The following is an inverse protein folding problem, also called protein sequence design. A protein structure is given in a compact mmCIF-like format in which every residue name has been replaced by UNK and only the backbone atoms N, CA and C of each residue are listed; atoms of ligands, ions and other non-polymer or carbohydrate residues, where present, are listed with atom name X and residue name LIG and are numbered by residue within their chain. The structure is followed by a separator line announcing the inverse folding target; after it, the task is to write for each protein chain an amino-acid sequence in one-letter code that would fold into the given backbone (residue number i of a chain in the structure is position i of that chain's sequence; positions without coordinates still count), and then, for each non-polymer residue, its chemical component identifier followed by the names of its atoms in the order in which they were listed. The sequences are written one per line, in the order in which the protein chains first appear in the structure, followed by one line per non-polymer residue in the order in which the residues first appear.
data_IF_169692674622
#
_entry.id   IF_169692674622
#
_cell.length_a   1.000
_cell.length_b   1.000
_cell.length_c   1.000
_cell.angle_alpha   90.00
_cell.angle_beta   90.00
_cell.angle_gamma   90.00
#
_symmetry.space_group_name_H-M   'P 1'
#
loop_
_entity.id
_entity.type
_entity.pdbx_description
1 polymer ?
#
# COMPACT_ATOMS: atom_id res chain seq x y z
N UNK A 1 -6.07 -16.29 -37.75
CA UNK A 1 -5.29 -15.35 -38.32
C UNK A 1 -5.42 -14.65 -36.51
N UNK A 2 -4.17 -14.26 -35.74
CA UNK A 2 -4.11 -13.85 -34.59
C UNK A 2 -4.34 -11.68 -35.10
N UNK A 3 -6.27 -11.43 -35.04
CA UNK A 3 -6.20 -10.14 -34.47
C UNK A 3 -5.42 -9.46 -33.84
N UNK A 4 -4.67 -8.52 -34.19
CA UNK A 4 -4.15 -7.66 -32.91
C UNK A 4 -5.11 -6.95 -32.21
N UNK A 5 -4.41 -6.98 -31.14
CA UNK A 5 -5.16 -6.26 -29.80
C UNK A 5 -5.05 -5.00 -29.84
N UNK A 6 -5.64 -3.92 -29.85
CA UNK A 6 -5.14 -2.37 -29.79
C UNK A 6 -5.64 -1.91 -28.49
N UNK A 7 -4.75 -1.23 -27.99
CA UNK A 7 -5.55 0.00 -26.54
C UNK A 7 -6.92 0.82 -27.32
N UNK A 8 -7.80 1.34 -26.67
CA UNK A 8 -8.64 1.80 -26.93
C UNK A 8 -8.41 3.10 -27.39
N UNK A 9 -9.15 4.23 -28.03
CA UNK A 9 -8.85 5.63 -28.15
C UNK A 9 -8.81 6.17 -26.82
N UNK A 10 -9.84 5.82 -25.94
CA UNK A 10 -9.70 6.24 -24.53
C UNK A 10 -8.67 6.26 -23.82
N UNK A 11 -7.76 4.77 -23.78
CA UNK A 11 -7.03 4.12 -23.12
C UNK A 11 -5.21 4.90 -23.78
N UNK A 12 -5.53 5.43 -24.89
CA UNK A 12 -4.43 5.98 -25.78
C UNK A 12 -4.69 7.48 -25.05
N UNK A 13 -5.60 7.85 -25.19
CA UNK A 13 -5.77 9.26 -24.57
C UNK A 13 -5.20 9.58 -22.76
N UNK A 14 -5.45 9.10 -21.95
CA UNK A 14 -5.00 8.80 -20.62
C UNK A 14 -3.37 8.55 -20.72
N UNK A 15 -2.99 7.33 -21.80
CA UNK A 15 -1.89 7.58 -21.57
C UNK A 15 -0.41 8.73 -22.01
N UNK A 16 -1.46 9.75 -22.90
CA UNK A 16 -1.17 10.83 -23.56
C UNK A 16 -0.41 10.36 -24.98
N UNK A 17 -0.98 9.18 -25.51
CA UNK A 17 -0.15 9.56 -27.18
C UNK A 17 -1.46 9.63 -27.71
N UNK A 18 -2.36 9.79 -27.40
CA UNK A 18 -3.57 10.37 -28.35
C UNK A 18 -3.98 11.58 -28.07
N UNK A 19 -3.73 13.19 -28.27
CA UNK A 19 -3.93 13.89 -27.76
C UNK A 19 -5.92 14.32 -28.10
N UNK A 20 -6.44 15.34 -27.40
CA UNK A 20 -8.05 15.58 -27.56
C UNK A 20 -7.67 15.98 -28.82
N UNK A 21 -8.13 15.15 -30.32
CA UNK A 21 -8.51 16.12 -31.18
C UNK A 21 -9.53 16.26 -32.06
N UNK A 22 -9.82 17.06 -32.69
CA UNK A 22 -10.83 17.16 -33.05
C UNK A 22 -11.34 16.20 -34.57
N UNK A 23 -11.68 15.55 -33.75
CA UNK A 23 -12.97 14.24 -34.90
C UNK A 23 -13.19 13.19 -33.93
N UNK A 24 -12.65 12.92 -32.65
CA UNK A 24 -13.11 12.33 -31.67
C UNK A 24 -14.12 12.42 -30.55
N UNK A 25 -15.47 12.36 -30.83
CA UNK A 25 -16.27 12.92 -30.21
C UNK A 25 -16.57 11.72 -28.38
N UNK A 26 -16.09 10.65 -28.72
CA UNK A 26 -15.80 9.73 -27.40
C UNK A 26 -15.07 10.22 -26.55
N UNK A 27 -13.40 10.34 -27.21
CA UNK A 27 -12.40 11.27 -26.12
C UNK A 27 -12.86 12.32 -25.63
N UNK A 28 -13.30 13.28 -26.42
CA UNK A 28 -14.10 14.78 -26.18
C UNK A 28 -15.40 14.30 -25.00
N UNK A 29 -15.91 13.80 -25.47
CA UNK A 29 -17.43 13.38 -24.41
C UNK A 29 -16.58 13.07 -22.55
N UNK A 30 -15.38 11.91 -22.79
CA UNK A 30 -15.00 11.21 -21.44
C UNK A 30 -13.98 12.92 -20.71
N UNK A 31 -13.41 13.41 -21.84
CA UNK A 31 -12.85 14.09 -21.04
C UNK A 31 -13.56 15.57 -20.70
N UNK A 32 -14.95 15.90 -21.13
CA UNK A 32 -15.68 16.89 -20.30
C UNK A 32 -16.28 16.41 -19.36
N UNK A 33 -16.79 15.10 -19.26
CA UNK A 33 -17.61 14.72 -18.56
C UNK A 33 -16.02 14.37 -16.90
N UNK A 34 -14.76 14.31 -17.24
CA UNK A 34 -13.78 14.19 -15.95
C UNK A 34 -13.79 15.50 -15.17
N UNK A 35 -13.27 16.49 -16.44
CA UNK A 35 -13.40 18.04 -16.38
C UNK A 35 -14.76 18.42 -15.40
N UNK A 36 -15.84 17.94 -15.28
CA UNK A 36 -17.25 18.22 -14.70
C UNK A 36 -17.27 17.75 -13.30
N UNK A 37 -16.67 16.54 -13.41
CA UNK A 37 -16.79 15.39 -12.09
C UNK A 37 -15.53 16.35 -11.13
N UNK A 38 -13.91 16.61 -11.94
CA UNK A 38 -13.39 17.02 -10.65
C UNK A 38 -13.82 18.79 -10.32
N UNK A 39 -14.43 19.17 -11.01
CA UNK A 39 -15.07 20.69 -10.54
C UNK A 39 -15.86 20.59 -9.55
N UNK A 40 -16.78 19.37 -9.17
CA UNK A 40 -17.45 18.98 -8.14
C UNK A 40 -17.02 18.27 -6.80
N UNK A 41 -16.36 17.58 -7.45
CA UNK A 41 -16.19 16.15 -5.94
C UNK A 41 -15.46 16.75 -4.77
N UNK A 42 -15.98 16.40 -3.85
CA UNK A 42 -15.06 17.07 -3.02
C UNK A 42 -14.20 15.82 -2.41
N UNK A 43 -14.12 14.13 -2.64
CA UNK A 43 -13.04 13.55 -2.41
C UNK A 43 -11.83 14.00 -3.17
N UNK A 44 -10.58 13.80 -2.70
CA UNK A 44 -9.58 13.34 -3.47
C UNK A 44 -9.19 12.13 -3.85
N UNK A 45 -8.32 12.20 -5.23
CA UNK A 45 -8.77 11.15 -5.85
C UNK A 45 -7.37 10.72 -6.35
N UNK A 46 -6.29 9.64 -5.76
CA UNK A 46 -4.83 9.43 -5.69
C UNK A 46 -4.66 8.25 -6.10
N UNK A 47 -3.54 7.43 -6.32
CA UNK A 47 -2.86 6.50 -7.29
C UNK A 47 -2.51 5.82 -6.13
N UNK A 48 -2.59 4.58 -6.55
CA UNK A 48 -1.43 3.21 -5.60
C UNK A 48 -0.45 3.30 -6.52
N UNK A 49 0.87 3.70 -6.51
CA UNK A 49 2.01 3.19 -7.55
C UNK A 49 2.67 3.34 -6.42
N UNK A 50 4.14 1.57 -7.57
CA UNK A 50 4.85 1.68 -6.16
C UNK A 50 6.19 1.51 -6.99
N UNK A 51 6.54 2.37 -8.03
CA UNK A 51 7.39 2.49 -8.68
C UNK A 51 7.19 4.19 -10.06
N UNK A 52 8.11 4.41 -10.01
CA UNK A 52 8.37 5.73 -10.82
C UNK A 52 7.15 6.01 -12.19
N UNK A 53 7.19 5.03 -12.94
CA UNK A 53 6.17 4.62 -14.43
C UNK A 53 4.73 5.10 -13.57
N UNK A 54 4.72 3.98 -12.80
CA UNK A 54 3.16 3.95 -12.02
C UNK A 54 2.90 4.97 -11.50
N UNK A 55 3.62 5.82 -10.92
CA UNK A 55 3.60 6.98 -9.84
C UNK A 55 3.40 8.59 -11.02
N UNK A 56 3.50 8.34 -12.51
CA UNK A 56 4.16 9.21 -13.54
C UNK A 56 2.57 8.91 -14.45
N UNK A 57 2.20 7.37 -14.42
CA UNK A 57 1.08 7.07 -15.17
C UNK A 57 -0.67 7.37 -14.24
N UNK A 58 -0.27 7.00 -13.18
CA UNK A 58 -1.62 7.80 -12.32
C UNK A 58 -1.69 9.06 -12.45
N UNK A 59 -0.52 10.47 -12.08
CA UNK A 59 -0.66 11.16 -12.32
C UNK A 59 -1.05 12.30 -13.77
N UNK A 60 -0.60 11.19 -14.64
CA UNK A 60 -1.45 11.59 -16.16
C UNK A 60 -2.82 11.06 -16.19
N UNK A 61 -3.55 10.25 -15.37
CA UNK A 61 -5.11 9.73 -15.49
C UNK A 61 -5.54 10.90 -14.17
N UNK A 62 -4.78 11.90 -13.71
CA UNK A 62 -5.21 12.89 -12.58
C UNK A 62 -5.38 12.81 -11.73
N UNK A 63 -4.59 11.52 -11.04
CA UNK A 63 -4.31 11.69 -9.62
C UNK A 63 -4.05 12.52 -8.57
N UNK A 64 -4.08 13.12 -7.77
CA UNK A 64 -3.56 14.45 -6.78
C UNK A 64 -2.63 13.61 -5.66
N UNK A 65 -2.18 12.72 -6.59
CA UNK A 65 -0.66 12.48 -5.33
C UNK A 65 -0.90 10.92 -5.19
N UNK A 66 0.25 10.15 -4.18
CA UNK A 66 -0.24 9.15 -4.16
C UNK A 66 -0.68 8.56 -2.52
N UNK A 67 -1.62 7.60 -2.26
CA UNK A 67 -2.40 6.80 -0.96
C UNK A 67 -1.41 5.66 -0.69
N UNK A 68 -1.18 5.45 -1.76
CA UNK A 68 -0.21 3.77 -0.96
C UNK A 68 0.88 3.90 -2.23
N UNK A 69 2.16 3.81 -1.65
CA UNK A 69 3.24 2.99 -2.44
C UNK A 69 3.85 1.76 -1.12
N UNK A 70 3.68 1.05 -1.63
CA UNK A 70 4.44 -0.26 -1.33
C UNK A 70 5.93 -0.65 -1.40
N UNK A 71 6.14 -0.62 -0.20
CA UNK A 71 7.93 -0.68 -0.25
C UNK A 71 7.82 -2.69 -0.96
N UNK A 72 7.00 -3.31 -0.71
CA UNK A 72 7.48 -4.51 -0.66
C UNK A 72 8.26 -5.31 -1.89
N UNK A 73 8.06 -4.33 -3.07
CA UNK A 73 8.05 -4.82 -4.45
C UNK A 73 9.76 -3.97 -4.77
N UNK A 74 10.16 -3.02 -3.65
CA UNK A 74 11.64 -2.81 -3.76
C UNK A 74 12.79 -3.86 -3.17
N UNK A 75 11.97 -5.10 -2.47
CA UNK A 75 12.87 -6.05 -1.72
C UNK A 75 13.01 -6.78 -2.89
N UNK A 76 12.18 -6.97 -4.26
CA UNK A 76 12.16 -8.41 -4.60
C UNK A 76 13.08 -8.23 -5.94
N UNK A 77 13.14 -9.17 -6.95
CA UNK A 77 14.19 -9.81 -7.64
C UNK A 77 15.40 -9.61 -7.28
N UNK A 78 16.80 -8.94 -8.33
CA UNK A 78 18.21 -8.63 -7.85
C UNK A 78 18.35 -8.52 -5.89
N UNK A 79 17.68 -8.18 -5.65
CA UNK A 79 17.75 -7.52 -3.80
C UNK A 79 17.48 -8.77 -2.94
N UNK A 80 16.57 -9.44 -3.48
CA UNK A 80 15.99 -10.70 -2.59
C UNK A 80 17.99 -10.91 -1.72
N UNK A 81 18.63 -11.09 -2.30
CA UNK A 81 19.85 -11.55 -1.64
C UNK A 81 19.99 -10.54 -0.75
N UNK A 82 19.79 -9.21 -0.52
CA UNK A 82 19.85 -8.45 0.54
C UNK A 82 18.88 -8.57 1.94
N UNK A 83 17.81 -9.21 1.73
CA UNK A 83 16.87 -10.11 2.62
C UNK A 83 17.22 -11.19 2.87
N UNK A 84 17.87 -12.00 2.30
CA UNK A 84 18.43 -12.96 2.79
C UNK A 84 19.48 -12.63 3.69
N UNK A 85 20.23 -12.30 3.64
CA UNK A 85 21.07 -11.18 4.05
C UNK A 85 20.94 -10.71 5.41
N UNK A 86 20.36 -9.84 5.46
CA UNK A 86 19.12 -9.05 6.87
C UNK A 86 18.58 -10.84 7.44
N UNK A 87 18.35 -11.59 7.00
CA UNK A 87 17.52 -13.07 7.55
C UNK A 87 18.37 -13.58 8.42
N UNK A 88 19.64 -13.65 7.75
CA UNK A 88 20.85 -14.42 8.34
C UNK A 88 21.92 -13.66 8.98
N UNK A 89 21.90 -12.47 8.82
CA UNK A 89 22.55 -11.55 10.01
C UNK A 89 22.55 -12.30 11.37
N UNK A 90 23.59 -12.40 11.78
CA UNK A 90 23.67 -12.66 13.33
C UNK A 90 24.59 -11.95 14.46
N UNK A 91 23.63 -10.96 14.84
CA UNK A 91 23.90 -10.15 15.42
C UNK A 91 23.77 -8.65 15.18
N UNK A 92 24.19 -7.42 16.17
CA UNK A 92 24.06 -6.25 15.27
C UNK A 92 24.55 -5.54 14.08
N UNK A 93 25.84 -5.96 14.35
CA UNK A 93 27.13 -5.20 13.35
C UNK A 93 26.31 -6.13 11.87
N UNK A 94 26.34 -7.30 11.71
CA UNK A 94 25.50 -7.99 10.42
C UNK A 94 24.77 -7.30 10.03
N UNK A 95 23.64 -7.42 11.00
CA UNK A 95 22.71 -6.71 10.93
C UNK A 95 22.02 -5.43 9.87
N UNK A 96 23.01 -4.44 10.85
CA UNK A 96 22.91 -2.90 10.42
C UNK A 96 23.91 -2.97 8.48
N UNK A 97 24.64 -3.56 8.40
CA UNK A 97 25.77 -4.04 7.25
C UNK A 97 24.54 -4.49 6.51
N UNK A 98 24.04 -5.25 6.36
CA UNK A 98 22.68 -5.92 5.22
C UNK A 98 21.42 -4.36 5.37
N UNK A 99 21.04 -3.68 6.37
CA UNK A 99 19.89 -2.84 6.26
C UNK A 99 20.90 -1.57 5.51
N UNK A 100 22.24 -1.18 5.86
CA UNK A 100 22.81 -0.23 5.34
C UNK A 100 23.58 -0.56 3.79
N UNK A 101 23.40 -1.31 3.16
CA UNK A 101 22.87 -2.01 2.01
C UNK A 101 21.65 -2.26 0.91
N UNK A 102 20.72 -2.33 1.85
CA UNK A 102 19.32 -1.80 1.30
C UNK A 102 19.09 -0.33 0.79
N UNK A 103 19.79 0.58 1.91
CA UNK A 103 19.30 1.86 1.87
C UNK A 103 19.51 2.12 0.38
N UNK A 104 20.50 2.73 -0.15
CA UNK A 104 20.63 3.07 -1.35
C UNK A 104 20.10 3.32 -2.45
N UNK A 105 19.10 1.25 -2.34
CA UNK A 105 18.74 0.94 -3.54
C UNK A 105 17.19 1.48 -3.45
N UNK A 106 16.53 1.45 -1.91
CA UNK A 106 15.38 2.55 -1.75
C UNK A 106 15.72 3.59 -2.08
N UNK A 107 16.34 4.55 -1.55
CA UNK A 107 16.28 5.95 -1.73
C UNK A 107 16.86 6.16 -3.26
N UNK A 108 17.02 5.42 -3.98
CA UNK A 108 16.60 5.17 -5.45
C UNK A 108 15.09 5.81 -5.78
N UNK A 109 14.75 4.03 -5.62
CA UNK A 109 13.50 4.12 -5.95
C UNK A 109 12.41 5.33 -5.54
N UNK A 110 12.63 5.82 -4.34
CA UNK A 110 12.03 6.55 -3.68
C UNK A 110 12.18 8.15 -4.83
N UNK A 111 13.34 8.23 -4.57
CA UNK A 111 13.96 9.54 -5.69
C UNK A 111 13.09 9.67 -7.00
N UNK A 112 12.48 8.56 -7.47
CA UNK A 112 11.90 8.50 -8.54
C UNK A 112 10.52 8.90 -8.76
N UNK A 113 10.11 7.73 -7.82
CA UNK A 113 8.13 8.38 -7.28
C UNK A 113 8.27 9.49 -6.52
N UNK A 114 9.08 9.80 -6.34
CA UNK A 114 8.51 11.50 -5.26
C UNK A 114 8.79 12.94 -6.29
N UNK A 115 10.00 12.08 -7.75
CA UNK A 115 10.35 13.27 -8.25
C UNK A 115 8.93 13.32 -9.92
N UNK A 116 8.52 12.14 -9.77
CA UNK A 116 7.27 12.32 -10.71
C UNK A 116 5.95 12.71 -9.74
N UNK A 117 5.76 13.12 -8.72
CA UNK A 117 4.86 13.64 -7.99
C UNK A 117 5.26 14.87 -7.33
N UNK A 118 5.74 15.29 -8.05
CA UNK A 118 6.83 16.74 -7.63
C UNK A 118 5.57 17.63 -7.03
N UNK A 119 4.93 18.45 -5.96
CA UNK A 119 3.85 19.11 -5.56
C UNK A 119 2.52 18.25 -5.16
N UNK A 120 3.12 17.30 -4.94
CA UNK A 120 1.85 16.22 -4.77
C UNK A 120 2.05 15.63 -3.52
N UNK A 121 1.32 14.74 -2.57
CA UNK A 121 1.57 13.72 -1.30
C UNK A 121 2.20 12.41 -2.03
N UNK A 122 2.70 11.75 -1.66
CA UNK A 122 3.39 10.38 -1.57
C UNK A 122 2.92 9.77 -0.21
N UNK A 123 2.32 8.90 0.10
CA UNK A 123 2.05 7.63 1.40
C UNK A 123 2.74 6.54 0.60
N UNK A 124 3.78 6.82 1.54
CA UNK A 124 4.75 5.46 1.84
C UNK A 124 3.72 4.37 2.87
N UNK A 125 4.01 3.37 2.63
CA UNK A 125 3.60 2.17 3.46
C UNK A 125 5.25 1.39 3.68
N UNK A 126 5.29 1.44 4.69
CA UNK A 126 6.82 0.54 5.61
C UNK A 126 6.32 -0.79 5.53
N UNK A 127 7.51 -1.83 5.40
CA UNK A 127 7.64 -3.22 4.94
C UNK A 127 6.43 -3.70 5.56
N UNK A 128 5.43 -4.36 4.90
CA UNK A 128 4.34 -5.17 5.67
C UNK A 128 4.08 -6.57 5.84
N UNK A 129 4.76 -7.05 4.40
CA UNK A 129 4.98 -9.22 4.17
C UNK A 129 5.60 -9.44 5.07
N UNK A 130 5.32 -11.00 5.71
CA UNK A 130 6.74 -11.19 6.61
C UNK A 130 7.67 -12.02 5.95
N UNK A 131 9.02 -11.91 5.94
CA UNK A 131 10.35 -12.20 5.72
C UNK A 131 10.38 -13.30 4.80
N UNK A 132 9.63 -14.36 5.35
CA UNK A 132 9.46 -15.99 4.28
C UNK A 132 8.72 -15.50 3.29
N UNK A 133 7.98 -14.72 2.74
CA UNK A 133 7.69 -14.11 1.32
C UNK A 133 8.78 -13.66 0.56
N UNK A 134 9.93 -13.45 1.35
CA UNK A 134 11.24 -12.95 -0.16
C UNK A 134 12.54 -14.52 -0.09
N UNK A 135 12.11 -15.35 0.95
CA UNK A 135 13.08 -16.35 1.35
C UNK A 135 12.26 -17.24 -0.24
N UNK A 136 13.14 -18.40 -0.34
CA UNK A 136 12.89 -19.51 -0.99
C UNK A 136 12.04 -20.58 -0.20
N UNK A 137 11.28 -20.89 -1.25
CA UNK A 137 10.23 -21.99 -0.88
C UNK A 137 10.34 -22.94 -0.14
N UNK A 138 9.89 -22.87 1.27
CA UNK A 138 10.15 -24.43 1.98
C UNK A 138 10.30 -25.60 1.64
N UNK A 139 9.18 -25.68 0.96
CA UNK A 139 9.30 -27.19 0.12
C UNK A 139 10.24 -27.22 -0.77
N UNK A 140 10.28 -26.32 -2.13
CA UNK A 140 11.26 -26.68 -2.96
C UNK A 140 13.22 -26.42 -2.33
N UNK A 141 13.03 -25.79 -1.51
CA UNK A 141 14.32 -25.67 -0.82
C UNK A 141 14.51 -26.91 0.27
N UNK A 142 14.00 -27.56 0.17
CA UNK A 142 13.87 -28.60 1.49
C UNK A 142 14.29 -29.99 0.39
N UNK A 143 13.56 -30.03 0.00
CA UNK A 143 13.53 -31.21 -1.55
C UNK A 143 14.83 -31.05 -1.94
N UNK A 144 15.67 -29.80 -2.79
CA UNK A 144 16.39 -29.31 -3.11
C UNK A 144 17.64 -29.86 -1.82
N UNK A 145 17.77 -29.85 -1.03
CA UNK A 145 19.09 -29.95 -0.28
C UNK A 145 19.03 -32.01 0.25
N UNK A 146 17.82 -32.17 0.42
CA UNK A 146 17.83 -33.38 0.57
C UNK A 146 17.90 -34.40 -0.39
N UNK A 147 17.69 -34.12 -1.95
CA UNK A 147 18.35 -34.45 -3.20
C UNK A 147 19.70 -34.67 -2.86
N UNK A 148 20.54 -33.19 -2.69
CA UNK A 148 21.82 -33.10 -2.64
C UNK A 148 22.75 -34.44 -1.69
N UNK A 149 21.79 -34.65 -0.23
CA UNK A 149 22.44 -35.29 0.82
C UNK A 149 22.26 -36.23 0.40
N UNK A 150 21.34 -37.25 -0.45
CA UNK A 150 20.76 -38.37 -0.96
C UNK A 150 21.86 -39.12 -2.08
N UNK A 151 22.07 -38.00 -2.97
CA UNK A 151 23.14 -38.09 -4.04
C UNK A 151 24.64 -37.88 -3.61
N UNK A 152 25.01 -37.60 -2.41
CA UNK A 152 26.66 -37.25 -2.08
C UNK A 152 27.13 -35.90 -2.82
N UNK A 153 26.16 -34.95 -3.01
CA UNK A 153 26.58 -33.74 -3.49
C UNK A 153 26.86 -32.73 -2.60
N UNK A 154 27.70 -32.32 -1.94
CA UNK A 154 27.84 -30.88 -0.93
C UNK A 154 26.88 -30.22 -0.94
N UNK A 155 26.39 -29.80 0.13
CA UNK A 155 25.14 -28.90 0.33
C UNK A 155 25.82 -27.60 0.52
N UNK A 156 25.43 -26.34 0.20
CA UNK A 156 26.53 -25.11 0.39
C UNK A 156 26.20 -24.99 1.87
N UNK A 157 26.83 -24.42 3.05
CA UNK A 157 26.58 -23.91 3.78
C UNK A 157 25.60 -22.99 4.02
N UNK A 158 25.25 -21.92 3.33
CA UNK A 158 24.53 -20.82 2.62
C UNK A 158 23.26 -21.58 2.69
N UNK A 159 22.72 -22.36 2.00
CA UNK A 159 21.44 -22.91 1.63
C UNK A 159 20.66 -23.94 2.98
N UNK A 160 21.44 -24.11 3.81
CA UNK A 160 21.41 -25.17 5.10
C UNK A 160 21.11 -23.90 5.81
N UNK A 161 21.54 -22.38 5.76
CA UNK A 161 21.48 -21.50 7.21
C UNK A 161 20.31 -21.27 6.43
N UNK A 162 19.69 -20.75 5.38
CA UNK A 162 19.02 -20.32 5.03
C UNK A 162 17.35 -20.95 4.94
N UNK A 163 18.05 -22.40 4.85
CA UNK A 163 16.20 -23.48 5.09
C UNK A 163 16.37 -23.72 6.67
N UNK A 164 17.21 -23.49 7.79
CA UNK A 164 17.03 -23.06 8.78
C UNK A 164 15.97 -21.82 9.36
N UNK A 165 16.42 -20.69 8.48
CA UNK A 165 15.79 -18.98 8.77
C UNK A 165 14.69 -19.70 8.10
N UNK A 166 14.38 -20.19 7.02
CA UNK A 166 12.79 -20.56 6.66
C UNK A 166 11.78 -21.10 7.24
N UNK A 167 12.15 -22.55 8.15
CA UNK A 167 11.71 -22.86 8.84
C UNK A 167 11.31 -22.62 9.89
N UNK A 168 12.54 -21.78 11.07
CA UNK A 168 12.27 -20.79 11.39
C UNK A 168 10.80 -19.72 11.67
N UNK A 169 10.80 -18.66 10.12
CA UNK A 169 10.02 -17.94 9.92
C UNK A 169 8.83 -18.26 9.62
N UNK A 170 8.33 -19.50 9.02
CA UNK A 170 7.27 -20.52 8.30
C UNK A 170 6.15 -20.37 9.41
N UNK A 171 4.94 -19.48 9.13
CA UNK A 171 3.97 -19.57 9.88
C UNK A 171 3.17 -20.26 8.82
N UNK A 172 1.68 -20.53 9.97
CA UNK A 172 0.69 -21.79 9.33
C UNK A 172 -0.39 -20.14 8.54
N UNK A 173 0.03 -18.93 9.35
CA UNK A 173 -1.42 -18.33 8.99
C UNK A 173 -0.28 -17.30 8.41
N UNK A 174 0.21 -16.64 7.41
CA UNK A 174 0.98 -15.67 7.20
C UNK A 174 0.23 -14.54 7.64
N UNK A 175 -0.77 -14.25 6.96
CA UNK A 175 -1.94 -12.94 7.02
C UNK A 175 -1.75 -12.24 8.53
N UNK A 176 -1.84 -13.54 9.28
CA UNK A 176 -1.76 -12.83 10.74
C UNK A 176 -0.85 -12.80 11.46
N UNK A 177 0.16 -13.35 10.91
CA UNK A 177 1.63 -13.65 11.62
C UNK A 177 2.50 -12.25 12.11
N UNK A 178 4.03 -12.78 12.03
CA UNK A 178 4.67 -11.79 12.26
C UNK A 178 5.66 -11.02 10.95
N UNK A 179 4.66 -9.54 10.97
CA UNK A 179 4.43 -8.87 9.52
C UNK A 179 3.75 -7.34 10.17
N UNK A 180 4.38 -6.48 9.25
CA UNK A 180 3.58 -5.10 9.43
C UNK A 180 4.75 -4.50 10.49
N UNK A 181 3.99 -3.79 11.29
CA UNK A 181 4.47 -3.12 12.77
C UNK A 181 5.18 -3.96 13.80
N UNK A 182 4.98 -5.08 13.45
CA UNK A 182 5.35 -6.56 14.63
C UNK A 182 6.35 -6.60 13.93
N UNK A 183 6.96 -6.87 12.77
CA UNK A 183 8.29 -7.20 12.07
C UNK A 183 9.15 -5.71 12.33
N UNK A 184 8.26 -5.12 12.46
CA UNK A 184 9.50 -3.60 12.52
C UNK A 184 9.73 -3.36 14.24
N UNK A 185 8.73 -3.78 14.51
CA UNK A 185 9.34 -3.82 16.09
C UNK A 185 10.21 -5.10 16.90
N UNK A 186 10.13 -6.00 15.83
CA UNK A 186 11.32 -7.41 15.92
C UNK A 186 12.42 -6.96 15.46
N UNK A 187 12.76 -6.19 14.70
CA UNK A 187 14.20 -6.33 13.61
C UNK A 187 14.39 -4.71 13.65
N UNK A 188 15.05 -4.35 14.76
CA UNK A 188 15.25 -2.68 14.92
C UNK A 188 16.17 -2.51 13.90
N UNK A 189 15.46 -1.06 13.40
CA UNK A 189 16.29 -0.27 12.46
C UNK A 189 15.60 -0.71 10.89
N UNK A 190 15.08 -2.22 10.79
CA UNK A 190 13.91 -1.79 9.49
C UNK A 190 13.09 -1.12 9.33
N UNK A 191 12.47 -0.54 9.97
CA UNK A 191 11.81 0.98 9.54
C UNK A 191 12.58 2.13 9.27
N UNK A 192 13.67 2.21 10.46
CA UNK A 192 14.62 3.58 10.46
C UNK A 192 15.16 3.67 8.93
N UNK A 193 15.13 2.34 8.58
CA UNK A 193 16.76 2.52 7.13
C UNK A 193 15.44 2.62 5.95
N UNK A 194 14.39 2.54 6.25
CA UNK A 194 13.16 2.63 5.10
C UNK A 194 12.45 4.17 5.10
N UNK A 195 12.59 4.82 6.43
CA UNK A 195 12.26 6.28 6.50
C UNK A 195 13.62 7.32 6.40
N UNK A 196 14.50 6.50 6.53
CA UNK A 196 15.80 7.17 6.17
C UNK A 196 16.15 7.17 4.69
N UNK A 197 15.95 6.49 3.88
CA UNK A 197 15.65 6.29 2.28
C UNK A 197 14.66 7.69 1.90
N UNK A 198 13.64 7.22 1.96
CA UNK A 198 12.59 8.41 1.79
C UNK A 198 13.17 10.05 2.31
N UNK A 199 13.79 9.83 3.41
CA UNK A 199 14.29 11.04 3.74
C UNK A 199 15.45 12.14 2.82
N UNK A 200 15.93 10.89 2.91
CA UNK A 200 17.02 11.73 2.01
C UNK A 200 16.89 11.85 0.49
N UNK A 201 16.03 10.83 -0.03
CA UNK A 201 15.22 11.19 -1.35
C UNK A 201 14.66 12.56 -1.85
N UNK A 202 13.74 12.82 -0.32
CA UNK A 202 13.33 14.08 -0.30
C UNK A 202 13.86 15.18 -0.18
N UNK A 203 15.42 15.06 0.66
CA UNK A 203 16.14 16.33 1.12
C UNK A 203 16.87 16.50 -1.04
N UNK A 204 17.30 15.03 -0.90
CA UNK A 204 17.71 15.63 -2.40
C UNK A 204 17.16 16.40 -3.15
N UNK A 205 15.80 15.61 -3.89
CA UNK A 205 14.66 16.63 -4.53
C UNK A 205 14.46 17.79 -4.07
N UNK A 206 14.44 18.28 -2.80
CA UNK A 206 14.14 20.01 -2.37
C UNK A 206 15.16 20.41 -2.78
N UNK A 207 16.79 19.61 -2.56
CA UNK A 207 18.02 20.84 -3.53
C UNK A 207 18.15 20.87 -4.49
N UNK A 208 17.72 20.06 -5.03
CA UNK A 208 16.87 20.60 -6.66
C UNK A 208 16.24 21.37 -7.03
N UNK A 209 15.59 22.16 -6.02
CA UNK A 209 14.18 22.80 -5.99
C UNK A 209 13.02 22.67 -6.66
N UNK A 210 12.58 21.35 -6.02
CA UNK A 210 11.36 20.58 -5.90
C UNK A 210 10.84 20.52 -5.14
N UNK A 211 9.25 20.20 -4.94
CA UNK A 211 8.56 20.36 -3.74
C UNK A 211 8.11 19.10 -3.66
N UNK A 212 8.74 17.87 -2.87
CA UNK A 212 8.25 16.44 -2.19
C UNK A 212 7.83 16.46 -1.27
N UNK A 213 6.65 15.81 -1.31
CA UNK A 213 5.94 15.75 0.07
C UNK A 213 5.49 14.45 0.34
N UNK A 214 6.33 13.81 1.02
CA UNK A 214 6.20 12.39 1.28
C UNK A 214 5.66 12.67 3.01
N UNK A 215 4.79 11.45 3.29
CA UNK A 215 3.61 10.72 4.07
C UNK A 215 4.11 9.42 4.39
N UNK A 216 4.60 9.15 5.79
CA UNK A 216 5.10 7.69 6.47
C UNK A 216 3.48 7.11 6.74
N UNK A 217 3.30 6.00 6.26
CA UNK A 217 2.05 5.17 6.70
C UNK A 217 2.34 3.66 7.16
N UNK A 218 2.65 4.00 8.81
CA UNK A 218 3.04 2.41 9.52
C UNK A 218 1.51 1.10 9.22
N UNK A 219 2.08 0.01 8.86
CA UNK A 219 0.98 -1.24 8.47
C UNK A 219 0.83 -1.62 9.35
N UNK A 220 -0.50 -2.58 9.87
CA UNK A 220 -0.87 -3.83 10.49
C UNK A 220 -1.16 -3.23 12.56
N UNK A 221 -1.26 -1.65 12.59
CA UNK A 221 -1.22 -1.39 14.03
C UNK A 221 -2.45 -2.11 14.94
N UNK A 222 -2.45 -2.57 15.60
CA UNK A 222 -3.62 -3.24 16.25
C UNK A 222 -4.12 -2.10 17.52
N UNK A 223 -3.25 -1.41 18.30
CA UNK A 223 -2.63 -0.56 19.42
C UNK A 223 -1.88 0.24 19.00
N UNK A 224 -2.15 1.74 20.22
CA UNK A 224 -1.40 3.33 20.06
C UNK A 224 -0.23 3.03 20.45
N UNK A 225 0.31 1.99 21.17
CA UNK A 225 1.33 2.16 21.66
C UNK A 225 2.63 1.52 20.47
N UNK A 226 1.97 0.79 19.82
CA UNK A 226 2.82 0.24 18.43
C UNK A 226 3.33 0.92 17.45
N UNK A 227 2.17 1.89 16.86
CA UNK A 227 2.52 3.01 16.63
C UNK A 227 3.13 4.56 17.21
N UNK A 228 2.91 4.72 18.03
CA UNK A 228 3.74 5.38 19.47
C UNK A 228 5.07 5.22 19.23
N UNK A 229 6.04 3.77 19.20
CA UNK A 229 7.31 3.46 19.28
C UNK A 229 7.59 3.50 18.00
N UNK A 230 7.39 3.46 17.20
CA UNK A 230 7.30 3.55 15.63
C UNK A 230 7.91 5.17 15.17
N UNK A 231 6.57 6.03 15.54
CA UNK A 231 6.51 6.95 15.47
C UNK A 231 7.80 7.87 16.13
N UNK A 232 8.15 7.55 17.00
CA UNK A 232 9.15 8.05 18.45
C UNK A 232 10.26 7.97 16.95
N UNK A 233 10.88 6.66 16.32
CA UNK A 233 12.04 6.41 15.63
C UNK A 233 11.43 7.53 14.43
N UNK A 234 10.65 7.34 13.66
CA UNK A 234 10.69 8.08 12.81
C UNK A 234 10.93 9.42 12.66
N UNK A 235 10.07 10.12 13.51
CA UNK A 235 10.17 11.37 14.07
C UNK A 235 12.30 12.08 14.44
N UNK A 236 12.35 11.00 15.05
CA UNK A 236 13.47 10.98 14.95
C UNK A 236 14.57 11.49 13.91
N UNK A 237 13.89 10.30 12.90
CA UNK A 237 15.22 10.12 11.60
C UNK A 237 14.77 11.62 10.83
N UNK A 238 14.00 11.75 10.69
CA UNK A 238 13.17 12.53 10.02
C UNK A 238 13.60 14.02 10.17
N UNK A 239 14.07 14.36 11.63
CA UNK A 239 14.90 15.50 12.45
C UNK A 239 15.70 15.78 11.89
N UNK A 240 16.85 14.14 12.18
CA UNK A 240 18.35 14.15 11.79
C UNK A 240 18.74 14.54 10.31
N UNK A 241 17.71 14.30 9.62
CA UNK A 241 17.86 14.24 8.34
C UNK A 241 17.41 15.83 7.11
N UNK A 242 16.73 16.53 8.69
CA UNK A 242 16.04 17.58 8.16
C UNK A 242 14.92 17.98 7.18
N UNK A 243 13.89 16.96 7.38
CA UNK A 243 12.65 16.85 6.44
C UNK A 243 11.94 16.46 7.38
N UNK A 244 10.47 17.43 6.79
CA UNK A 244 9.20 17.48 7.65
C UNK A 244 8.37 16.47 6.68
N UNK A 245 7.64 15.49 7.25
CA UNK A 245 7.01 14.37 6.91
C UNK A 245 5.44 14.41 7.84
N UNK A 246 4.69 13.69 7.15
CA UNK A 246 3.35 13.47 8.03
C UNK A 246 3.68 11.87 8.77
N UNK A 247 3.45 11.41 9.67
CA UNK A 247 3.09 10.26 9.95
C UNK A 247 2.03 9.49 10.22
N UNK A 248 1.33 8.58 9.55
CA UNK A 248 0.24 8.02 9.97
C UNK A 248 -0.03 6.57 9.85
N UNK A 249 -0.82 6.08 9.78
CA UNK A 249 -1.19 4.70 9.96
C UNK A 249 -2.47 4.40 9.42
N UNK A 250 -2.02 3.02 8.37
CA UNK A 250 -3.42 2.07 7.90
C UNK A 250 -4.36 1.69 9.18
N UNK A 251 -5.34 1.73 8.84
CA UNK A 251 -6.66 0.84 9.68
C UNK A 251 -7.30 -0.15 8.77
N UNK A 252 -6.33 -0.85 9.32
CA UNK A 252 -6.75 -2.56 8.48
C UNK A 252 -7.14 -3.73 9.95
N UNK A 253 -6.47 -3.43 11.07
CA UNK A 253 -6.80 -4.51 12.50
C UNK A 253 -8.35 -3.77 13.00
N UNK A 254 -9.37 -4.80 12.84
CA UNK A 254 -10.65 -4.33 13.85
C UNK A 254 -10.80 -3.87 14.69
N UNK A 255 -9.73 -4.06 15.59
CA UNK A 255 -9.06 -3.59 17.02
C UNK A 255 -8.60 -2.16 16.76
N UNK A 256 -8.28 -1.52 15.66
CA UNK A 256 -7.75 -0.15 15.45
C UNK A 256 -9.15 0.62 15.23
N UNK A 257 -9.98 0.31 14.49
CA UNK A 257 -11.04 1.14 14.10
C UNK A 257 -11.88 0.96 14.89
N UNK A 258 -12.10 0.00 16.47
CA UNK A 258 -12.61 0.35 17.67
C UNK A 258 -11.81 0.65 18.25
N UNK A 259 -11.06 1.05 18.41
CA UNK A 259 -9.81 2.08 19.23
C UNK A 259 -9.73 3.45 18.82
N UNK A 260 -10.15 3.71 17.14
CA UNK A 260 -9.51 5.00 16.91
C UNK A 260 -9.43 6.06 17.49
N UNK A 261 -10.23 6.48 18.40
CA UNK A 261 -9.95 7.68 19.43
C UNK A 261 -8.53 7.47 19.94
N UNK A 262 -7.77 6.61 20.70
CA UNK A 262 -6.43 6.85 21.09
C UNK A 262 -5.76 6.69 20.03
N UNK A 263 -5.81 6.15 18.82
CA UNK A 263 -4.72 5.89 17.46
C UNK A 263 -4.77 7.18 17.27
N UNK A 264 -5.54 8.32 17.17
CA UNK A 264 -5.17 9.39 16.48
C UNK A 264 -4.82 10.38 17.23
N UNK A 265 -4.61 9.92 18.48
CA UNK A 265 -3.52 10.91 19.26
C UNK A 265 -1.87 10.68 18.67
N UNK A 266 -1.75 9.32 18.43
CA UNK A 266 -0.13 9.33 17.57
C UNK A 266 -0.44 9.53 16.13
N UNK A 267 -1.39 9.49 15.39
CA UNK A 267 -1.59 9.49 13.71
C UNK A 267 -1.68 11.16 13.21
N UNK A 268 -1.36 11.25 12.26
CA UNK A 268 -1.41 12.56 11.21
C UNK A 268 -2.26 12.40 10.00
N UNK A 269 -2.62 11.33 9.65
CA UNK A 269 -3.64 10.46 9.09
C UNK A 269 -3.71 9.54 9.21
N UNK A 270 -5.39 8.80 8.81
CA UNK A 270 -5.62 7.04 8.46
C UNK A 270 -5.46 6.94 7.24
N UNK A 271 -5.17 5.95 6.66
CA UNK A 271 -5.45 5.18 5.46
C UNK A 271 -6.41 3.88 5.77
N UNK A 272 -7.40 3.67 5.12
CA UNK A 272 -8.24 2.37 5.59
C UNK A 272 -7.66 1.24 4.70
N UNK A 273 -7.03 0.22 4.80
CA UNK A 273 -6.71 -1.14 3.99
C UNK A 273 -7.71 -2.04 4.24
N UNK A 274 -9.12 -1.45 3.27
CA UNK A 274 -9.92 -2.47 3.06
C UNK A 274 -9.84 -3.83 2.92
N UNK A 275 -8.76 -3.95 2.07
CA UNK A 275 -9.03 -5.14 1.82
C UNK A 275 -8.61 -6.56 3.27
N UNK A 276 -7.40 -6.16 3.50
CA UNK A 276 -7.49 -6.84 5.53
C UNK A 276 -8.25 -6.53 6.31
N UNK A 277 -8.76 -5.30 6.23
CA UNK A 277 -9.94 -5.03 7.44
C UNK A 277 -11.00 -5.78 6.99
N UNK A 278 -11.43 -6.03 5.62
CA UNK A 278 -12.43 -7.10 5.10
C UNK A 278 -12.56 -8.27 5.34
N UNK A 279 -10.87 -8.68 5.10
CA UNK A 279 -10.35 -10.42 5.62
C UNK A 279 -10.79 -10.48 7.08
N UNK A 280 -10.31 -9.60 8.07
CA UNK A 280 -10.39 -10.09 9.14
C UNK A 280 -11.90 -9.75 9.85
N UNK A 281 -12.91 -8.76 9.33
CA UNK A 281 -14.36 -8.87 9.92
C UNK A 281 -14.78 -9.99 9.13
N UNK A 282 -14.61 -10.72 8.36
CA UNK A 282 -15.68 -11.94 7.60
C UNK A 282 -14.52 -12.76 8.06
N UNK A 283 -13.59 -12.90 8.26
CA UNK A 283 -13.15 -14.13 8.94
C UNK A 283 -12.28 -14.56 7.13
N UNK A 284 -12.28 -13.99 6.58
CA UNK A 284 -11.90 -14.74 5.27
C UNK A 284 -10.36 -14.92 4.46
N UNK A 285 -9.79 -15.59 4.40
CA UNK A 285 -8.50 -15.65 3.85
C UNK A 285 -8.73 -15.05 2.34
N UNK A 286 -8.28 -14.01 1.68
CA UNK A 286 -8.90 -13.83 0.10
C UNK A 286 -8.20 -14.96 -0.91
N UNK A 287 -7.22 -15.42 -0.39
CA UNK A 287 -6.56 -16.61 -1.83
C UNK A 287 -6.84 -17.82 -1.81
N UNK A 288 -7.84 -18.05 -0.31
CA UNK A 288 -8.92 -19.49 -0.31
C UNK A 288 -10.09 -19.04 -0.66
N UNK A 289 -10.88 -17.96 -0.59
CA UNK A 289 -11.97 -17.51 -0.21
C UNK A 289 -13.09 -17.94 -1.48
N UNK A 290 -12.60 -17.25 -2.72
CA UNK A 290 -12.80 -17.69 -4.11
C UNK A 290 -13.17 -18.66 -4.41
N UNK A 291 -11.77 -19.22 -4.18
CA UNK A 291 -11.96 -21.10 -4.79
C UNK A 291 -12.57 -21.95 -4.04
N UNK A 292 -13.37 -21.88 -3.11
CA UNK A 292 -13.54 -22.76 -1.94
C UNK A 292 -14.97 -22.29 -1.74
N UNK A 293 -15.81 -21.04 -1.05
CA UNK A 293 -17.27 -21.82 -0.97
C UNK A 293 -18.32 -20.25 -1.58
N UNK A 294 -17.06 -19.57 -2.35
CA UNK A 294 -18.07 -17.88 -2.68
C UNK A 294 -19.27 -18.12 -3.47
N UNK A 295 -19.21 -18.74 -4.64
CA UNK A 295 -20.25 -19.31 -5.76
C UNK A 295 -21.05 -19.67 -4.42
N UNK A 296 -21.14 -20.92 -3.80
CA UNK A 296 -22.04 -21.00 -2.71
C UNK A 296 -22.72 -19.50 -1.82
N UNK A 297 -22.12 -19.04 -1.42
CA UNK A 297 -22.53 -17.93 -0.81
C UNK A 297 -23.38 -16.94 -1.88
N UNK A 298 -22.94 -16.53 -2.81
CA UNK A 298 -23.81 -15.61 -3.92
C UNK A 298 -25.05 -16.87 -4.18
N UNK A 299 -24.94 -17.61 -4.72
CA UNK A 299 -25.92 -18.62 -4.59
C UNK A 299 -27.24 -18.56 -3.68
N UNK A 300 -26.89 -18.82 -2.44
CA UNK A 300 -27.68 -18.27 -1.36
C UNK A 300 -27.92 -17.07 -0.79
N UNK A 301 -27.28 -16.09 -1.16
CA UNK A 301 -27.66 -14.79 -1.31
C UNK A 301 -27.37 -14.47 0.27
N UNK A 302 -26.17 -14.79 0.75
CA UNK A 302 -25.30 -14.42 1.98
C UNK A 302 -25.02 -13.10 1.62
N UNK A 303 -24.45 -12.67 0.52
CA UNK A 303 -24.01 -11.31 0.07
C UNK A 303 -24.04 -11.38 -1.75
N UNK A 304 -24.39 -10.17 -2.43
CA UNK A 304 -24.99 -9.96 -3.58
C UNK A 304 -23.90 -10.03 -4.39
N UNK A 305 -22.48 -9.53 -4.17
CA UNK A 305 -21.49 -9.12 -4.44
C UNK A 305 -20.07 -9.52 -3.91
N UNK A 306 -18.84 -9.97 -3.93
CA UNK A 306 -18.04 -10.10 -3.59
C UNK A 306 -17.36 -8.98 -2.20
N UNK A 307 -17.39 -9.19 -1.06
CA UNK A 307 -17.43 -7.98 0.18
C UNK A 307 -15.57 -7.94 -0.27
N UNK A 308 -14.71 -8.23 -1.36
CA UNK A 308 -13.53 -7.47 -1.55
C UNK A 308 -13.50 -6.94 -2.75
N UNK A 309 -14.30 -6.79 -3.62
CA UNK A 309 -14.90 -5.93 -5.39
C UNK A 309 -15.81 -4.82 -4.44
N UNK A 310 -16.85 -5.04 -3.73
CA UNK A 310 -17.40 -3.48 -3.30
C UNK A 310 -17.74 -3.96 -1.97
N UNK A 311 -17.32 -2.33 -1.07
CA UNK A 311 -17.09 -2.84 0.43
C UNK A 311 -18.93 -2.84 0.86
N UNK A 312 -18.61 -4.24 1.90
CA UNK A 312 -19.61 -4.32 2.65
C UNK A 312 -20.12 -3.29 3.95
N UNK A 313 -21.02 -2.77 3.23
CA UNK A 313 -21.47 -1.64 4.00
C UNK A 313 -22.08 -1.43 5.36
N UNK A 314 -22.35 -2.99 5.70
CA UNK A 314 -23.20 -3.12 7.15
C UNK A 314 -21.84 -3.40 8.21
N UNK A 315 -21.29 -4.56 7.85
CA UNK A 315 -20.23 -5.38 8.39
C UNK A 315 -18.78 -3.60 8.31
N UNK A 316 -17.67 -4.22 7.52
CA UNK A 316 -16.91 -3.70 7.11
C UNK A 316 -16.71 -1.81 7.54
N UNK A 317 -17.92 -1.28 6.60
CA UNK A 317 -18.34 -0.16 6.63
C UNK A 317 -18.53 0.67 7.93
N UNK A 318 -19.11 -0.18 8.85
CA UNK A 318 -19.31 -0.06 10.17
C UNK A 318 -17.84 0.16 11.07
N UNK A 319 -17.16 -0.88 10.62
CA UNK A 319 -15.32 -0.01 10.96
C UNK A 319 -15.11 0.58 10.74
N UNK A 320 -15.40 1.34 9.35
CA UNK A 320 -14.98 2.85 8.83
C UNK A 320 -15.50 3.78 9.65
N UNK A 321 -16.87 3.60 9.57
CA UNK A 321 -17.49 5.10 10.41
C UNK A 321 -17.07 4.99 11.60
N UNK A 322 -16.99 4.01 12.65
CA UNK A 322 -16.67 4.43 14.24
C UNK A 322 -15.23 4.93 13.83
N UNK A 323 -14.32 4.64 13.07
CA UNK A 323 -13.08 4.88 12.97
C UNK A 323 -12.54 6.34 13.06
N UNK A 324 -13.76 6.80 11.61
CA UNK A 324 -13.69 7.71 11.22
C UNK A 324 -14.01 8.82 12.51
N UNK A 325 -15.37 8.72 13.19
CA UNK A 325 -16.23 9.61 13.98
C UNK A 325 -15.77 9.71 15.55
N UNK A 326 -14.53 8.99 15.64
CA UNK A 326 -13.65 8.80 17.23
C UNK A 326 -12.46 9.30 16.54
N UNK A 327 -11.52 9.17 15.46
CA UNK A 327 -10.32 9.98 14.93
C UNK A 327 -10.57 10.91 14.80
N UNK A 328 -11.73 11.74 14.41
CA UNK A 328 -11.78 13.40 14.06
C UNK A 328 -12.41 13.90 15.33
N UNK A 329 -13.10 13.04 15.93
CA UNK A 329 -13.75 13.61 17.76
C UNK A 329 -12.39 13.99 18.06
N UNK A 330 -11.46 13.08 18.06
CA UNK A 330 -10.01 13.43 19.19
C UNK A 330 -9.24 14.34 17.90
N UNK A 331 -9.14 14.36 16.73
CA UNK A 331 -8.05 15.15 16.21
C UNK A 331 -9.13 15.79 15.39
N UNK A 332 -9.99 16.89 14.93
CA UNK A 332 -11.13 17.10 13.78
C UNK A 332 -10.30 17.67 12.79
N UNK A 333 -8.52 18.07 12.53
CA UNK A 333 -8.29 17.99 10.96
C UNK A 333 -7.45 16.79 10.82
N UNK A 334 -7.92 15.26 11.31
CA UNK A 334 -7.49 14.22 11.10
C UNK A 334 -7.61 14.04 9.43
N UNK A 335 -6.66 14.02 8.56
CA UNK A 335 -6.77 13.80 7.22
C UNK A 335 -7.09 11.52 7.53
N UNK A 336 -8.06 11.45 6.35
CA UNK A 336 -8.85 10.14 6.26
C UNK A 336 -8.72 10.10 4.57
N UNK A 337 -7.68 8.67 4.55
CA UNK A 337 -8.60 7.73 3.09
C UNK A 337 -8.19 6.71 3.42
N UNK A 338 -8.90 5.95 1.92
CA UNK A 338 -8.62 4.58 1.89
C UNK A 338 -7.78 4.63 0.65
N UNK A 339 -7.38 2.90 0.77
CA UNK A 339 -6.49 2.85 -0.24
C UNK A 339 -6.66 1.02 -0.54
N UNK A 340 -7.01 0.51 -1.58
CA UNK A 340 -6.87 -0.68 -2.25
C UNK A 340 -8.10 -0.43 -3.31
N UNK A 341 -8.57 -1.76 -3.25
CA UNK A 341 -9.63 -2.37 -4.77
C UNK A 341 -11.09 -1.46 -4.33
N UNK A 342 -11.74 -1.06 -3.19
CA UNK A 342 -12.79 -1.05 -3.07
C UNK A 342 -12.67 1.11 -3.37
N UNK A 343 -11.37 1.40 -3.51
CA UNK A 343 -11.06 3.18 -3.78
C UNK A 343 -11.50 3.21 -4.97
N UNK A 344 -11.56 2.62 -5.61
CA UNK A 344 -12.03 2.67 -7.21
C UNK A 344 -13.44 2.01 -7.71
N UNK A 345 -13.93 1.69 -6.81
CA UNK A 345 -14.90 1.13 -7.17
C UNK A 345 -16.37 1.79 -6.59
N UNK A 346 -17.42 2.10 -7.62
CA UNK A 346 -18.52 2.81 -7.76
C UNK A 346 -19.07 3.63 -6.04
N UNK A 347 -20.18 2.10 -6.28
CA UNK A 347 -20.53 1.71 -4.73
C UNK A 347 -19.77 2.63 -3.69
N UNK A 348 -18.37 1.73 -3.52
CA UNK A 348 -17.60 2.38 -2.37
C UNK A 348 -17.62 3.70 -2.11
N UNK A 349 -16.94 4.10 -3.65
CA UNK A 349 -16.64 5.46 -3.69
C UNK A 349 -17.67 6.27 -2.78
N UNK A 350 -18.86 5.91 -3.25
CA UNK A 350 -20.02 6.66 -2.99
C UNK A 350 -20.45 6.64 -1.22
N UNK A 351 -19.99 5.46 -0.59
CA UNK A 351 -20.20 5.26 0.49
C UNK A 351 -18.61 6.15 1.18
N UNK A 352 -17.58 6.04 0.96
CA UNK A 352 -16.27 6.87 1.02
C UNK A 352 -16.56 7.84 0.84
N UNK A 353 -17.53 9.14 0.43
CA UNK A 353 -18.29 9.98 0.18
C UNK A 353 -18.88 10.73 1.24
N UNK A 354 -20.13 9.94 1.79
CA UNK A 354 -21.09 9.74 2.71
C UNK A 354 -20.69 9.80 3.96
N UNK A 355 -19.32 8.59 4.50
CA UNK A 355 -18.85 8.92 5.90
C UNK A 355 -17.55 9.75 5.95
N UNK A 356 -17.78 10.56 4.99
CA UNK A 356 -16.75 11.93 4.88
C UNK A 356 -15.26 11.45 5.17
N UNK A 357 -14.53 10.72 4.17
CA UNK A 357 -13.25 10.36 3.88
C UNK A 357 -12.63 11.54 2.90
N UNK A 358 -11.83 12.16 3.15
CA UNK A 358 -11.09 12.93 2.41
C UNK A 358 -10.36 12.51 1.13
N UNK A 359 -9.90 11.56 0.98
CA UNK A 359 -9.78 11.30 -0.56
C UNK A 359 -9.86 9.29 -0.64
N UNK A 360 -9.71 8.69 -1.99
CA UNK A 360 -9.55 7.55 -2.40
C UNK A 360 -8.70 7.29 -3.28
N UNK A 361 -7.76 5.75 -2.71
CA UNK A 361 -6.73 5.86 -3.49
C UNK A 361 -6.71 4.53 -4.05
N UNK A 362 -6.49 4.23 -6.02
CA UNK A 362 -6.76 2.83 -6.21
C UNK A 362 -5.58 2.66 -7.46
N UNK A 363 -5.80 2.23 -8.24
CA UNK A 363 -4.90 1.64 -9.26
C UNK A 363 -4.50 2.61 -10.34
N UNK A 364 -3.63 3.03 -11.06
CA UNK A 364 -3.66 4.05 -12.16
C UNK A 364 -5.31 3.68 -13.21
N UNK A 365 -5.09 2.94 -13.48
CA UNK A 365 -6.68 2.47 -14.58
C UNK A 365 -7.53 2.78 -13.97
N UNK A 366 -7.82 2.64 -12.92
CA UNK A 366 -9.31 3.48 -11.93
C UNK A 366 -9.38 4.56 -11.76
N UNK A 367 -8.38 5.63 -11.94
CA UNK A 367 -8.54 6.75 -11.25
C UNK A 367 -9.67 7.25 -12.18
N UNK A 368 -9.44 7.30 -13.33
CA UNK A 368 -10.27 8.47 -14.16
C UNK A 368 -11.96 7.70 -13.58
N UNK A 369 -12.54 6.38 -13.69
CA UNK A 369 -13.68 5.88 -12.91
C UNK A 369 -13.47 6.55 -11.36
N UNK A 370 -12.63 6.54 -10.58
CA UNK A 370 -12.86 7.25 -9.37
C UNK A 370 -12.91 8.77 -8.74
N UNK A 371 -12.14 9.39 -10.29
CA UNK A 371 -13.06 10.35 -10.33
C UNK A 371 -14.58 10.67 -10.66
N UNK A 372 -14.99 10.35 -11.86
CA UNK A 372 -15.93 10.73 -12.18
C UNK A 372 -17.45 10.17 -10.83
N UNK A 373 -16.96 9.14 -10.13
CA UNK A 373 -17.99 8.42 -9.18
C UNK A 373 -17.75 9.41 -8.01
N UNK A 374 -16.35 10.13 -7.66
CA UNK A 374 -16.47 10.92 -6.52
C UNK A 374 -17.33 12.31 -6.86
N UNK A 375 -16.92 12.48 -8.55
CA UNK A 375 -17.73 13.59 -8.84
C UNK A 375 -19.68 13.81 -9.27
N UNK A 376 -19.97 12.48 -8.82
CA UNK A 376 -21.26 12.11 -8.67
C UNK A 376 -21.96 12.25 -7.59
N UNK A 377 -21.08 10.82 -6.71
CA UNK A 377 -21.47 11.22 -5.10
C UNK A 377 -21.85 12.63 -4.58
N UNK A 378 -21.02 13.23 -5.40
CA UNK A 378 -20.99 14.84 -4.96
C UNK A 378 -22.52 15.92 -5.33
N UNK A 379 -23.10 15.15 -6.25
CA UNK A 379 -24.17 15.91 -6.29
C UNK A 379 -25.57 15.19 -6.03
N UNK A 380 -24.89 14.49 -5.39
CA UNK A 380 -26.37 13.71 -4.25
C UNK A 380 -27.18 12.88 -5.09
N UNK A 381 -28.51 12.51 -4.69
CA UNK A 381 -29.68 11.93 -5.87
C UNK A 381 -30.20 12.96 -5.92
#
# INVERSE_FOLDING_TARGET
GEVAVHPSPVVEFFEGSHPVAEGDDLVQAIARLLQHADGLRRLGVRGNADNAEDAARARRFGASGIGLCRTEHMFLGDRRQLVEDLVLAEGHDEQQAALAALLPLQREDFTGILREMDGLPVTVRLLDPPLHEFLPDLTELSVEIAVAEATGVAVDPRQSALLDAVRRLHESNPMIGLRGVRLGLVIPGLFGMQVRALAEAALALRQEGLDPRPEVMVPLVGAVQELEVVREECTAILAEVGVAALIGTMIEVPRAALTAASVAEAADFFSFGTNDLTQMSWGFSRDDVEASFFTRYLDLGIFGVSPFESLDREGVGRLVRIAVEEGRRTKPGLHLGVCGEHGGDPESVHFFHDVGLDYVSCSPFRVPVARLEAGRAALGD
#
